data_IF_280757841821
#
_entry.id   IF_280757841821
#
_cell.length_a   1.000
_cell.length_b   1.000
_cell.length_c   1.000
_cell.angle_alpha   90.00
_cell.angle_beta   90.00
_cell.angle_gamma   90.00
#
_symmetry.space_group_name_H-M   'P 1'
#
loop_
_entity.id
_entity.type
_entity.pdbx_description
1 polymer ?
#
# COMPACT_ATOMS: atom_id res chain seq x y z
N UNK A 1 -0.58 11.66 -7.95
CA UNK A 1 -1.63 10.81 -7.56
C UNK A 1 -2.51 10.65 -6.25
N UNK A 2 -1.55 9.73 -5.81
CA UNK A 2 -1.72 9.73 -4.23
C UNK A 2 -0.77 10.09 -3.36
N UNK A 3 -1.27 10.13 -1.81
CA UNK A 3 -0.71 10.48 -1.09
C UNK A 3 -0.37 9.02 -0.05
N UNK A 4 0.74 8.79 0.88
CA UNK A 4 1.06 8.09 1.96
C UNK A 4 0.99 8.47 2.76
N UNK A 5 0.38 8.20 4.30
CA UNK A 5 0.79 8.64 5.54
C UNK A 5 0.81 7.49 6.66
N UNK A 6 2.42 7.37 7.22
CA UNK A 6 2.27 6.57 8.57
C UNK A 6 1.81 7.29 9.36
N UNK A 7 1.48 6.78 10.59
CA UNK A 7 0.74 6.94 11.71
C UNK A 7 2.02 7.68 12.51
N UNK A 8 2.19 9.01 12.87
CA UNK A 8 3.58 9.29 13.79
C UNK A 8 4.54 9.76 12.53
N UNK A 9 4.48 10.01 11.91
CA UNK A 9 5.72 10.23 10.11
C UNK A 9 5.01 11.04 9.65
N UNK A 10 5.96 12.06 8.34
CA UNK A 10 5.98 13.23 7.71
C UNK A 10 4.71 12.61 6.82
N UNK A 11 3.79 13.06 6.13
CA UNK A 11 3.23 12.12 4.61
C UNK A 11 4.32 12.32 3.56
N UNK A 12 4.29 11.43 2.72
CA UNK A 12 4.85 10.79 1.15
C UNK A 12 3.86 11.18 0.23
N UNK A 13 4.65 11.73 -0.61
CA UNK A 13 3.77 12.16 -1.96
C UNK A 13 4.16 12.05 -3.04
N UNK A 14 5.72 11.95 -2.86
CA UNK A 14 6.78 11.16 -4.30
C UNK A 14 6.47 9.99 -4.02
N UNK A 15 5.86 9.19 -4.10
CA UNK A 15 5.16 7.79 -5.16
C UNK A 15 6.17 7.44 -5.89
N UNK A 16 6.94 6.35 -5.96
CA UNK A 16 8.00 5.72 -7.49
C UNK A 16 7.01 4.89 -8.08
N UNK A 17 6.72 5.40 -9.31
CA UNK A 17 5.85 5.32 -10.47
C UNK A 17 6.59 4.11 -11.15
N UNK A 18 6.59 2.60 -10.93
CA UNK A 18 6.99 1.55 -11.67
C UNK A 18 6.18 0.62 -12.28
N UNK A 19 4.80 1.03 -12.74
CA UNK A 19 4.46 0.78 -14.24
C UNK A 19 3.34 2.03 -14.51
N UNK A 20 3.08 2.47 -15.87
CA UNK A 20 2.11 3.29 -15.53
C UNK A 20 1.11 3.23 -14.97
N UNK A 21 0.12 2.26 -14.40
CA UNK A 21 -1.11 2.12 -13.73
C UNK A 21 -0.69 2.01 -12.43
N UNK A 22 1.28 1.57 -12.08
CA UNK A 22 1.06 1.03 -10.12
C UNK A 22 2.06 2.39 -9.73
N UNK A 23 1.56 2.35 -8.64
CA UNK A 23 2.32 3.39 -7.97
C UNK A 23 3.31 2.61 -6.33
N UNK A 24 4.83 3.08 -6.22
CA UNK A 24 4.98 2.63 -5.17
C UNK A 24 5.04 3.60 -4.11
N UNK A 25 4.93 3.45 -2.90
CA UNK A 25 5.30 3.95 -2.10
C UNK A 25 6.26 3.32 -0.84
N UNK A 26 7.29 3.47 -0.33
CA UNK A 26 8.62 2.84 0.36
C UNK A 26 8.82 3.38 1.44
N UNK A 27 8.11 2.11 3.15
CA UNK A 27 7.72 2.69 4.46
C UNK A 27 9.46 1.76 4.82
N UNK A 28 9.93 2.47 5.41
CA UNK A 28 11.27 2.38 6.02
C UNK A 28 11.10 1.88 7.65
N UNK A 29 11.64 1.01 8.49
CA UNK A 29 11.47 0.95 9.71
C UNK A 29 9.90 -0.14 10.00
N UNK A 30 9.44 -1.01 8.87
CA UNK A 30 8.28 -1.43 8.78
C UNK A 30 7.12 -2.30 10.31
N UNK A 31 8.47 -2.64 10.99
CA UNK A 31 8.47 -3.08 12.22
C UNK A 31 7.43 -2.51 13.14
N UNK A 32 8.16 -0.91 13.04
CA UNK A 32 7.27 0.07 13.62
C UNK A 32 5.53 0.62 13.32
N UNK A 33 5.41 0.17 12.38
CA UNK A 33 4.03 0.92 11.46
C UNK A 33 2.79 0.35 12.17
N UNK A 34 2.19 0.58 12.74
CA UNK A 34 0.76 0.12 13.21
C UNK A 34 -0.47 0.66 12.52
N UNK A 35 -0.48 1.79 12.03
CA UNK A 35 -1.26 1.93 10.82
C UNK A 35 -0.84 2.83 9.36
N UNK A 36 -1.53 2.98 8.50
CA UNK A 36 -1.08 3.45 7.18
C UNK A 36 -2.35 4.02 6.48
N UNK A 37 -1.99 5.15 6.14
CA UNK A 37 -3.20 5.89 5.35
C UNK A 37 -3.01 6.46 3.77
N UNK A 38 -3.98 5.90 3.06
CA UNK A 38 -3.61 6.11 1.34
C UNK A 38 -4.68 6.96 1.09
N UNK A 39 -4.32 7.91 0.15
CA UNK A 39 -5.46 8.85 0.01
C UNK A 39 -5.26 9.31 -1.65
N UNK A 40 -5.79 9.82 -2.26
CA UNK A 40 -5.55 11.01 -3.45
C UNK A 40 -5.58 12.13 -3.20
N UNK A 41 -4.40 12.87 -3.81
CA UNK A 41 -4.12 14.16 -3.32
C UNK A 41 -5.02 15.09 -3.99
N UNK A 42 -6.14 14.55 -4.68
CA UNK A 42 -7.13 15.42 -5.43
C UNK A 42 -7.11 16.62 -6.87
N UNK A 43 -4.91 16.00 -7.19
CA UNK A 43 -5.33 16.93 -8.62
C UNK A 43 -4.70 15.95 -9.57
N UNK A 44 -5.48 14.96 -9.34
CA UNK A 44 -6.09 13.78 -10.80
C UNK A 44 -6.93 13.15 -10.27
N UNK A 45 -7.64 12.98 -10.70
CA UNK A 45 -9.26 11.75 -10.64
C UNK A 45 -8.91 10.36 -10.66
N UNK A 46 -9.54 9.39 -10.27
CA UNK A 46 -9.78 7.80 -11.04
C UNK A 46 -10.22 8.18 -12.51
N UNK A 47 -9.76 7.57 -13.73
CA UNK A 47 -10.60 7.51 -14.61
C UNK A 47 -11.57 7.15 -14.67
N UNK A 48 -13.12 7.05 -15.66
CA UNK A 48 -14.16 6.44 -15.32
C UNK A 48 -14.02 4.78 -15.23
N UNK A 49 -14.91 4.21 -14.32
CA UNK A 49 -14.95 2.64 -14.09
C UNK A 49 -13.63 2.50 -13.32
N UNK A 50 -12.29 3.02 -13.24
CA UNK A 50 -11.78 2.57 -12.50
C UNK A 50 -11.21 3.14 -10.92
N UNK A 51 -10.44 2.07 -10.01
CA UNK A 51 -10.33 2.60 -8.53
C UNK A 51 -8.57 1.76 -8.29
N UNK A 52 -7.93 2.37 -7.33
CA UNK A 52 -6.75 1.56 -6.91
C UNK A 52 -6.93 0.94 -5.72
N UNK A 53 -6.58 -0.23 -6.55
CA UNK A 53 -6.25 -1.98 -4.97
C UNK A 53 -5.24 -1.27 -4.35
N UNK A 54 -4.97 -0.90 -3.04
CA UNK A 54 -4.28 -1.00 -2.16
C UNK A 54 -3.16 -2.15 -1.78
N UNK A 55 -2.20 -2.67 -1.95
CA UNK A 55 -1.10 -3.63 -1.70
C UNK A 55 0.01 -3.43 -0.78
N UNK A 56 -0.12 -4.20 0.19
CA UNK A 56 1.16 -3.93 0.93
C UNK A 56 2.12 -5.54 1.16
N UNK A 57 2.96 -4.93 0.88
CA UNK A 57 4.10 -6.01 1.10
C UNK A 57 4.93 -6.15 2.13
N UNK A 58 5.33 -7.33 2.35
CA UNK A 58 6.64 -7.63 3.72
C UNK A 58 7.21 -8.79 3.55
N UNK A 59 8.44 -8.62 3.68
CA UNK A 59 9.56 -10.07 3.82
C UNK A 59 8.57 -11.18 4.77
N UNK A 60 8.49 -12.54 3.70
CA UNK A 60 8.18 -13.68 4.45
C UNK A 60 9.56 -14.25 5.67
N UNK A 61 9.45 -15.21 6.06
CA UNK A 61 10.53 -16.33 6.95
C UNK A 61 11.84 -16.37 5.86
N UNK A 62 11.53 -16.22 4.63
CA UNK A 62 12.05 -16.93 3.44
C UNK A 62 13.05 -15.61 2.89
N UNK A 63 12.56 -14.31 3.23
CA UNK A 63 13.02 -13.38 2.77
C UNK A 63 12.70 -12.95 1.51
N UNK A 64 11.22 -13.86 1.18
CA UNK A 64 10.41 -13.28 -0.36
C UNK A 64 8.91 -12.08 0.11
N UNK A 65 9.52 -11.03 -1.16
CA UNK A 65 7.96 -10.22 -0.78
C UNK A 65 6.53 -11.22 -0.73
N UNK A 66 6.11 -10.81 0.19
CA UNK A 66 4.57 -11.44 0.13
C UNK A 66 3.48 -10.06 -0.09
N UNK A 67 2.68 -9.77 -0.99
CA UNK A 67 1.83 -8.91 -1.22
C UNK A 67 0.42 -9.14 -0.94
N UNK A 68 -0.13 -8.46 0.04
CA UNK A 68 -1.12 -8.84 0.72
C UNK A 68 -1.79 -7.58 0.32
N UNK A 69 -3.68 -7.85 -0.42
CA UNK A 69 -4.38 -6.99 -0.42
C UNK A 69 -4.96 -6.41 0.54
N UNK A 70 -4.98 -4.66 0.94
CA UNK A 70 -5.20 -4.10 2.39
C UNK A 70 -6.82 -3.48 1.67
N UNK A 71 -6.90 -2.96 0.69
CA UNK A 71 -8.15 -2.80 0.55
C UNK A 71 -8.24 -1.70 -0.86
N UNK A 72 -9.11 -0.21 -0.70
CA UNK A 72 -9.02 0.17 -2.20
C UNK A 72 -9.34 1.58 -1.97
N UNK A 73 -9.55 2.03 -2.87
CA UNK A 73 -9.53 3.99 -3.19
C UNK A 73 -10.38 4.19 -4.13
N UNK A 74 -11.07 5.13 -4.46
CA UNK A 74 -11.90 5.51 -5.63
C UNK A 74 -12.29 6.61 -5.32
N UNK A 75 -13.32 7.27 -6.68
CA UNK A 75 -13.33 8.31 -6.67
C UNK A 75 -14.45 8.93 -5.62
N UNK A 76 -15.37 8.13 -5.43
CA UNK A 76 -16.23 7.97 -4.32
C UNK A 76 -15.51 8.44 -2.78
N UNK A 77 -14.61 7.41 -2.79
CA UNK A 77 -13.72 6.93 -1.76
C UNK A 77 -12.31 7.19 -1.65
N UNK A 78 -12.03 8.59 -1.41
CA UNK A 78 -10.96 8.80 -1.92
C UNK A 78 -9.60 8.75 -1.12
N UNK A 79 -9.99 8.15 0.18
CA UNK A 79 -9.02 8.02 1.66
C UNK A 79 -9.28 6.48 1.91
N UNK A 80 -8.53 5.22 2.67
CA UNK A 80 -8.81 4.75 3.39
C UNK A 80 -7.10 4.55 4.70
N UNK A 81 -7.59 4.04 5.64
CA UNK A 81 -6.98 3.99 6.97
C UNK A 81 -6.73 2.35 6.73
N UNK A 82 -5.94 1.64 7.07
CA UNK A 82 -5.31 0.49 7.11
C UNK A 82 -4.35 0.16 8.42
N UNK A 83 -5.43 -0.83 9.24
CA UNK A 83 -3.86 -1.65 9.98
C UNK A 83 -2.94 -2.85 10.13
N UNK A 84 -1.61 -2.28 9.88
CA UNK A 84 -0.56 -2.94 9.54
C UNK A 84 -0.07 -4.37 10.48
N UNK A 85 -0.76 -3.82 11.97
CA UNK A 85 0.60 -4.39 12.95
C UNK A 85 -0.16 -5.65 13.32
N UNK A 86 -1.25 -6.42 12.67
CA UNK A 86 -1.43 -7.61 12.50
C UNK A 86 -1.05 -8.65 11.52
N UNK A 87 -0.70 -8.04 10.69
CA UNK A 87 0.02 -8.63 9.40
C UNK A 87 1.57 -9.13 9.05
N UNK A 88 1.89 -8.75 10.05
CA UNK A 88 3.33 -9.29 10.78
C UNK A 88 3.28 -10.00 11.26
N UNK A 89 2.25 -10.60 11.92
CA UNK A 89 2.52 -11.83 12.77
C UNK A 89 2.78 -13.97 12.66
N UNK A 90 2.88 -13.64 10.93
CA UNK A 90 3.12 -15.05 10.45
C UNK A 90 4.76 -14.96 10.41
N UNK A 91 5.23 -15.95 11.45
CA UNK A 91 6.69 -15.98 11.63
C UNK A 91 7.73 -15.00 11.96
N UNK A 92 8.07 -14.56 12.69
CA UNK A 92 9.09 -14.30 13.02
C UNK A 92 10.40 -15.45 13.47
N UNK A 93 11.62 -15.32 12.67
CA UNK A 93 12.71 -16.47 13.47
C UNK A 93 13.97 -15.54 12.25
N UNK A 94 14.82 -15.14 12.81
CA UNK A 94 15.92 -14.26 12.34
C UNK A 94 16.42 -14.64 10.92
N UNK A 95 16.10 -13.72 9.87
CA UNK A 95 16.87 -13.33 8.86
C UNK A 95 16.65 -11.72 8.27
N UNK A 96 18.31 -11.70 8.03
CA UNK A 96 18.40 -10.51 7.91
C UNK A 96 18.06 -9.72 7.24
N UNK A 97 17.50 -8.17 7.65
CA UNK A 97 17.93 -6.75 7.21
C UNK A 97 18.11 -6.24 5.55
N UNK A 98 18.10 -7.45 4.76
CA UNK A 98 17.78 -6.66 3.09
C UNK A 98 16.61 -6.12 2.61
N UNK A 99 15.41 -5.97 3.43
CA UNK A 99 14.44 -5.72 2.63
C UNK A 99 13.57 -5.58 3.87
N UNK A 100 13.94 -3.49 4.46
CA UNK A 100 13.61 -3.04 5.27
C UNK A 100 12.50 -1.80 4.71
N UNK A 101 12.11 -1.72 3.68
CA UNK A 101 10.70 -1.34 2.85
C UNK A 101 9.44 -2.60 2.92
N UNK A 102 8.17 -1.92 2.94
CA UNK A 102 7.17 -2.39 2.91
C UNK A 102 6.64 -1.52 1.48
N UNK A 103 6.73 -2.11 0.76
CA UNK A 103 5.55 -1.26 -0.34
C UNK A 103 4.19 -1.09 -0.35
N UNK A 104 3.44 0.50 -0.64
CA UNK A 104 2.44 0.47 -0.95
C UNK A 104 2.04 0.06 -2.36
N UNK A 105 1.46 -0.80 -3.25
CA UNK A 105 1.25 -0.56 -4.61
C UNK A 105 -0.09 0.15 -4.77
N UNK A 106 -0.52 1.10 -5.25
CA UNK A 106 -1.77 1.35 -5.89
C UNK A 106 -2.22 1.10 -7.47
N UNK A 107 -2.78 0.07 -7.69
CA UNK A 107 -2.73 -0.02 -9.23
C UNK A 107 -4.46 0.52 -9.47
N UNK A 108 -4.52 0.53 -10.81
CA UNK A 108 -5.70 1.25 -11.83
C UNK A 108 -6.68 -0.61 -11.68
N UNK A 109 -7.78 -0.53 -10.96
CA UNK A 109 -8.15 -1.55 -11.42
C UNK A 109 -9.75 -1.34 -11.99
N UNK A 110 -10.02 -2.57 -12.78
CA UNK A 110 -11.27 -1.72 -13.48
C UNK A 110 -12.41 -2.43 -12.86
N UNK A 111 -13.84 -1.86 -13.18
CA UNK A 111 -15.05 -2.56 -13.11
C UNK A 111 -15.61 -4.03 -12.52
N UNK A 112 -14.91 -4.59 -12.85
CA UNK A 112 -14.54 -6.40 -13.16
C UNK A 112 -14.84 -6.78 -11.95
N UNK A 113 -13.02 -5.94 -11.47
CA UNK A 113 -12.58 -6.63 -9.96
C UNK A 113 -13.38 -6.44 -8.81
N UNK A 114 -14.15 -5.42 -9.01
CA UNK A 114 -14.80 -5.02 -7.61
C UNK A 114 -15.74 -5.48 -7.12
N UNK A 115 -16.37 -6.75 -8.31
CA UNK A 115 -17.55 -7.23 -7.99
C UNK A 115 -17.21 -8.91 -6.92
N UNK A 116 -16.25 -9.44 -6.83
CA UNK A 116 -15.59 -10.16 -6.10
C UNK A 116 -15.68 -9.92 -4.55
N UNK A 117 -16.41 -9.68 -3.46
CA UNK A 117 -16.27 -9.90 -2.33
C UNK A 117 -17.22 -9.55 -1.51
#
# INVERSE_FOLDING_TARGET
MFGCLVAGRLVQTAAQQVAEDKFVFDLPDYENINHVVVFMLGTIPFPEGMGGSVYFSYPDSNGVPVWQLLGFVTNGKPSAIFKISGLKSVHTEDVGQLLQFCFIICSLSGPDDTKSI
#
